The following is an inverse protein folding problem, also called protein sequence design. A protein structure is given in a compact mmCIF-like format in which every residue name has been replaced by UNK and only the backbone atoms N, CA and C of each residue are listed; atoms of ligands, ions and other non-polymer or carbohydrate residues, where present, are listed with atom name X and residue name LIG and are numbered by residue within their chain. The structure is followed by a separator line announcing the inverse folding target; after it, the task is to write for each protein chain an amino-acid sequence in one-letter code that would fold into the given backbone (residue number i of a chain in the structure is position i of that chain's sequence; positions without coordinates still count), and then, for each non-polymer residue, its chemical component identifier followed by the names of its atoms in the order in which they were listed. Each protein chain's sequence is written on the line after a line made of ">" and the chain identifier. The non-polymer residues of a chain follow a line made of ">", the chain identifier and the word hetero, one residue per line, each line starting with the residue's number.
data_IF_807562643415
#
_entry.id   IF_807562643415
#
_cell.length_a   1.000
_cell.length_b   1.000
_cell.length_c   1.000
_cell.angle_alpha   90.00
_cell.angle_beta   90.00
_cell.angle_gamma   90.00
#
_symmetry.space_group_name_H-M   'P 1'
#
loop_
_entity.id
_entity.type
_entity.pdbx_description
1 polymer ?
#
# COMPACT_ATOMS: atom_id res chain seq x y z
N UNK A 1 -17.85 -37.27 -4.05
CA UNK A 1 -17.04 -37.02 -2.85
C UNK A 1 -16.15 -35.94 -2.84
N UNK A 2 -14.94 -36.24 -3.64
CA UNK A 2 -14.12 -35.58 -3.14
C UNK A 2 -14.37 -33.47 -3.75
N UNK A 3 -15.62 -33.18 -4.75
CA UNK A 3 -15.62 -31.97 -4.61
C UNK A 3 -16.00 -31.31 -3.26
N UNK A 4 -16.55 -32.02 -2.50
CA UNK A 4 -17.80 -31.43 -1.48
C UNK A 4 -16.60 -31.25 -0.17
N UNK A 5 -15.74 -31.79 -0.54
CA UNK A 5 -14.70 -31.77 0.91
C UNK A 5 -13.93 -30.76 0.62
N UNK A 6 -12.95 -30.43 -0.38
CA UNK A 6 -12.58 -30.02 -1.38
C UNK A 6 -13.01 -28.11 -0.91
N UNK A 7 -14.71 -28.25 -1.31
CA UNK A 7 -15.38 -27.05 -0.86
C UNK A 7 -15.13 -26.42 0.46
N UNK A 8 -15.45 -27.47 1.12
CA UNK A 8 -15.27 -27.47 2.61
C UNK A 8 -14.34 -26.82 3.19
N UNK A 9 -13.13 -27.94 2.34
CA UNK A 9 -11.56 -27.27 3.32
C UNK A 9 -11.38 -25.77 2.43
N UNK A 10 -11.77 -24.96 1.54
CA UNK A 10 -11.41 -23.87 0.39
C UNK A 10 -12.36 -22.79 1.83
N UNK A 11 -13.82 -22.92 2.15
CA UNK A 11 -14.72 -22.39 2.78
C UNK A 11 -13.76 -22.01 4.47
N UNK A 12 -13.44 -22.89 4.92
CA UNK A 12 -12.65 -22.98 6.06
C UNK A 12 -11.49 -22.33 6.23
N UNK A 13 -10.51 -22.72 5.20
CA UNK A 13 -9.23 -21.62 4.78
C UNK A 13 -9.87 -20.30 4.50
N UNK A 14 -10.24 -20.20 3.41
CA UNK A 14 -10.36 -18.42 3.49
C UNK A 14 -11.41 -17.66 5.07
N UNK A 15 -12.34 -18.27 5.44
CA UNK A 15 -12.91 -17.65 6.77
C UNK A 15 -12.05 -17.48 7.61
N UNK A 16 -10.95 -18.38 7.22
CA UNK A 16 -9.60 -17.90 9.13
C UNK A 16 -9.09 -17.47 8.31
N UNK A 17 -8.87 -17.07 7.05
CA UNK A 17 -7.94 -15.89 6.79
C UNK A 17 -8.66 -14.64 6.68
N UNK A 18 -9.50 -14.37 6.55
CA UNK A 18 -10.43 -13.28 6.62
C UNK A 18 -10.47 -13.15 8.22
N UNK A 19 -10.55 -13.61 8.92
CA UNK A 19 -10.62 -13.28 10.54
C UNK A 19 -8.93 -13.08 11.15
N UNK A 20 -7.72 -13.66 10.36
CA UNK A 20 -6.83 -13.43 10.60
C UNK A 20 -6.13 -12.12 10.06
N UNK A 21 -6.73 -11.55 8.82
CA UNK A 21 -6.42 -10.21 8.40
C UNK A 21 -7.43 -8.99 9.22
N UNK A 22 -8.65 -9.39 9.37
CA UNK A 22 -9.19 -8.47 10.66
C UNK A 22 -8.57 -8.47 11.95
N UNK A 23 -7.51 -9.36 12.85
CA UNK A 23 -7.21 -9.45 13.66
C UNK A 23 -5.98 -8.21 13.35
N UNK A 24 -5.03 -9.07 12.14
CA UNK A 24 -3.90 -7.53 11.87
C UNK A 24 -4.43 -6.53 11.40
N UNK A 25 -5.74 -6.33 10.77
CA UNK A 25 -5.97 -4.86 10.57
C UNK A 25 -6.06 -3.97 12.06
N UNK A 26 -6.77 -4.71 13.19
CA UNK A 26 -7.33 -4.48 14.14
C UNK A 26 -6.11 -3.75 14.99
N UNK A 27 -4.84 -4.54 14.93
CA UNK A 27 -3.48 -4.32 15.35
C UNK A 27 -2.42 -3.25 14.57
N UNK A 28 -2.86 -2.61 13.76
CA UNK A 28 -2.30 -1.66 12.58
C UNK A 28 -2.08 -0.46 13.90
N UNK A 29 -0.93 0.08 13.94
CA UNK A 29 -0.56 1.26 14.99
C UNK A 29 -1.32 2.45 13.81
N UNK A 30 -2.38 3.29 14.70
CA UNK A 30 -2.92 4.65 14.08
C UNK A 30 -1.99 5.12 13.61
N UNK A 31 -0.72 5.23 13.79
CA UNK A 31 0.89 6.03 14.03
C UNK A 31 1.35 5.66 12.46
N UNK A 32 1.09 4.37 12.25
CA UNK A 32 1.47 3.50 10.36
C UNK A 32 0.95 4.04 9.55
N UNK A 33 -0.38 4.89 9.49
CA UNK A 33 -1.39 4.87 8.52
C UNK A 33 -0.61 6.69 7.50
N UNK A 34 -0.05 6.95 6.97
CA UNK A 34 -0.11 7.65 6.05
C UNK A 34 -1.86 7.39 5.45
N UNK A 35 -2.05 8.94 5.13
CA UNK A 35 -3.40 9.21 4.60
C UNK A 35 -3.96 8.09 3.32
N UNK A 36 -2.99 7.63 2.50
CA UNK A 36 -2.96 6.75 1.51
C UNK A 36 -3.35 5.61 2.23
N UNK A 37 -2.15 4.74 3.20
CA UNK A 37 -2.75 3.60 2.99
C UNK A 37 -3.86 3.37 4.74
N UNK A 38 -3.97 4.57 5.18
CA UNK A 38 -5.44 4.82 5.73
C UNK A 38 -6.67 4.48 5.16
N UNK A 39 -6.88 5.14 4.34
CA UNK A 39 -7.92 4.80 3.03
C UNK A 39 -7.74 3.20 2.52
N UNK A 40 -6.51 2.60 1.72
CA UNK A 40 -6.27 1.57 1.43
C UNK A 40 -7.03 0.11 2.16
N UNK A 41 -6.42 0.69 4.02
CA UNK A 41 -6.51 -0.43 5.16
C UNK A 41 -8.46 -0.18 5.11
N UNK A 42 -9.01 1.15 5.20
CA UNK A 42 -10.03 0.99 5.55
C UNK A 42 -10.86 0.47 4.69
N UNK A 43 -10.39 0.54 3.13
CA UNK A 43 -10.79 -0.26 2.11
C UNK A 43 -10.73 -1.82 2.07
N UNK A 44 -9.85 -2.02 2.30
CA UNK A 44 -9.48 -3.89 2.70
C UNK A 44 -10.42 -4.31 3.71
N UNK A 45 -10.61 -3.32 4.72
CA UNK A 45 -11.22 -4.36 6.13
C UNK A 45 -12.68 -3.92 5.83
N UNK A 46 -13.36 -2.96 4.93
CA UNK A 46 -14.95 -3.47 4.64
C UNK A 46 -15.09 -4.56 3.46
N UNK A 47 -14.03 -4.80 2.67
CA UNK A 47 -14.21 -6.09 1.59
C UNK A 47 -14.48 -7.56 2.49
N UNK A 48 -13.51 -7.21 3.66
CA UNK A 48 -12.63 -8.45 4.55
C UNK A 48 -13.95 -8.83 5.17
N UNK A 49 -15.14 -7.57 6.16
CA UNK A 49 -16.58 -8.21 6.81
C UNK A 49 -17.45 -8.74 5.63
N UNK A 50 -17.30 -7.82 4.84
CA UNK A 50 -18.83 -8.38 4.04
C UNK A 50 -18.52 -10.26 2.98
N UNK A 51 -17.34 -10.03 3.07
CA UNK A 51 -16.86 -11.42 2.78
C UNK A 51 -17.21 -12.02 3.75
N UNK A 52 -16.77 -12.06 4.98
CA UNK A 52 -16.85 -13.05 6.09
C UNK A 52 -18.30 -13.46 6.42
N UNK A 53 -19.43 -12.47 5.89
CA UNK A 53 -20.59 -12.82 5.88
C UNK A 53 -21.00 -13.61 5.21
N UNK A 54 -20.44 -13.20 3.52
CA UNK A 54 -21.01 -14.15 2.88
C UNK A 54 -20.50 -15.67 2.75
N UNK A 55 -19.18 -15.73 3.39
CA UNK A 55 -18.59 -17.08 3.57
C UNK A 55 -19.49 -17.77 4.85
N UNK A 56 -19.56 -16.97 5.98
CA UNK A 56 -20.57 -17.63 6.92
C UNK A 56 -21.98 -18.18 6.57
N UNK A 57 -22.81 -17.34 5.58
CA UNK A 57 -23.94 -18.06 5.27
C UNK A 57 -23.35 -19.16 3.75
N UNK A 58 -22.47 -19.36 3.01
CA UNK A 58 -21.64 -20.15 2.47
C UNK A 58 -21.57 -21.86 3.50
N UNK A 59 -20.57 -21.41 4.79
CA UNK A 59 -20.70 -22.22 5.37
C UNK A 59 -22.32 -23.37 5.78
N UNK A 60 -23.12 -22.43 6.02
CA UNK A 60 -24.41 -22.26 6.75
C UNK A 60 -25.26 -23.13 5.90
N UNK A 61 -25.35 -22.87 4.31
CA UNK A 61 -25.95 -23.47 3.10
C UNK A 61 -25.54 -25.03 2.96
N UNK A 62 -23.78 -24.77 3.22
CA UNK A 62 -23.16 -26.50 2.85
C UNK A 62 -23.00 -27.10 4.35
N UNK A 63 -23.44 -26.68 5.59
CA UNK A 63 -23.47 -27.29 6.78
C UNK A 63 -22.12 -27.61 6.89
N UNK A 64 -21.02 -26.57 6.82
CA UNK A 64 -19.89 -26.68 7.29
C UNK A 64 -19.81 -25.92 8.28
N UNK A 65 -18.67 -26.91 9.40
CA UNK A 65 -18.21 -26.18 10.42
C UNK A 65 -17.19 -25.21 10.49
N UNK A 66 -17.02 -23.74 10.46
CA UNK A 66 -15.96 -22.70 10.52
C UNK A 66 -15.19 -23.36 11.36
N UNK A 67 -15.24 -23.60 12.50
CA UNK A 67 -14.17 -23.83 13.73
C UNK A 67 -12.90 -24.87 12.85
N UNK A 68 -12.05 -24.43 13.20
CA UNK A 68 -10.73 -25.17 12.97
C UNK A 68 -10.08 -25.62 11.71
N UNK A 69 -10.49 -24.19 10.60
CA UNK A 69 -9.56 -23.74 9.77
C UNK A 69 -8.43 -23.31 9.77
N UNK A 70 -7.63 -23.58 9.21
CA UNK A 70 -6.04 -23.29 8.94
C UNK A 70 -5.89 -22.10 7.79
N UNK A 71 -5.64 -20.95 8.11
CA UNK A 71 -5.23 -19.91 6.41
C UNK A 71 -4.40 -20.80 5.59
N UNK A 72 -4.66 -20.66 4.31
CA UNK A 72 -3.75 -21.57 3.45
C UNK A 72 -2.28 -20.79 3.59
N UNK A 73 -1.06 -21.27 3.14
CA UNK A 73 0.16 -20.71 3.27
C UNK A 73 0.41 -19.37 2.78
N UNK A 74 0.14 -18.88 1.53
CA UNK A 74 -0.08 -17.90 0.92
C UNK A 74 -1.04 -16.68 1.66
N UNK A 75 -1.99 -16.59 2.14
CA UNK A 75 -2.96 -15.69 3.16
C UNK A 75 -1.99 -15.67 4.73
N UNK A 76 -1.29 -16.38 5.48
CA UNK A 76 -0.34 -16.49 6.23
C UNK A 76 1.00 -15.97 5.90
N UNK A 77 1.42 -15.69 4.55
CA UNK A 77 2.33 -15.15 4.29
C UNK A 77 2.50 -13.95 3.94
N UNK A 78 1.15 -13.42 3.52
CA UNK A 78 0.35 -11.83 3.13
C UNK A 78 0.18 -11.40 4.91
N UNK A 79 -0.24 -11.99 5.73
CA UNK A 79 -0.26 -11.59 6.87
C UNK A 79 1.15 -11.31 7.54
N UNK A 80 1.99 -11.89 7.64
CA UNK A 80 3.19 -12.05 7.82
C UNK A 80 3.84 -10.25 7.31
N UNK A 81 3.43 -10.02 6.14
CA UNK A 81 4.11 -9.08 5.59
C UNK A 81 2.99 -7.89 6.10
N UNK A 82 1.79 -8.15 6.30
CA UNK A 82 1.19 -7.13 7.16
C UNK A 82 1.73 -6.80 8.30
N UNK A 83 1.89 -8.00 9.19
CA UNK A 83 2.46 -7.47 10.89
C UNK A 83 3.60 -7.59 10.82
N UNK A 84 4.72 -7.85 10.22
CA UNK A 84 5.92 -7.68 10.64
C UNK A 84 6.55 -5.94 11.44
N UNK A 85 6.85 -5.97 12.62
CA UNK A 85 7.41 -4.65 13.08
C UNK A 85 8.85 -4.49 12.34
N UNK A 86 9.25 -3.23 11.95
CA UNK A 86 10.17 -3.21 11.75
C UNK A 86 11.46 -3.57 12.51
N UNK A 87 11.96 -4.64 11.75
CA UNK A 87 13.38 -4.65 12.70
C UNK A 87 13.78 -3.27 12.64
N UNK A 88 14.92 -3.42 13.63
CA UNK A 88 15.18 -1.74 13.61
C UNK A 88 16.63 -1.94 13.46
N UNK A 89 16.86 -1.22 12.19
CA UNK A 89 17.53 -1.06 11.13
C UNK A 89 18.31 0.42 11.52
N UNK A 90 19.04 0.92 12.11
CA UNK A 90 20.18 1.92 12.33
C UNK A 90 20.24 2.76 11.51
N UNK A 91 19.60 4.46 11.05
CA UNK A 91 20.06 5.23 10.27
C UNK A 91 19.67 4.86 8.77
N UNK A 92 17.84 5.12 8.53
CA UNK A 92 17.91 6.06 7.75
C UNK A 92 16.83 6.76 7.34
N UNK A 93 16.99 8.05 6.83
CA UNK A 93 16.25 9.23 6.33
C UNK A 93 15.60 8.57 5.10
N UNK A 94 13.91 8.70 5.75
CA UNK A 94 12.07 8.62 4.36
C UNK A 94 11.78 7.05 4.93
N UNK A 95 11.32 7.21 5.64
CA UNK A 95 9.94 6.00 5.64
C UNK A 95 8.95 5.97 4.12
N UNK A 96 8.74 6.04 3.40
CA UNK A 96 8.05 5.55 2.39
C UNK A 96 7.85 4.29 1.77
N UNK A 97 8.89 3.40 1.78
CA UNK A 97 9.03 2.09 1.84
C UNK A 97 8.23 0.96 2.38
N UNK A 98 7.29 1.59 3.37
CA UNK A 98 6.56 1.11 4.42
C UNK A 98 4.86 0.32 3.66
N UNK A 99 4.57 1.71 3.04
CA UNK A 99 3.05 2.15 2.32
C UNK A 99 3.27 1.00 1.73
N UNK A 100 4.34 1.31 0.60
CA UNK A 100 4.49 0.46 -0.68
C UNK A 100 4.24 -1.21 -0.48
N UNK A 101 5.24 -1.77 0.47
CA UNK A 101 4.99 -3.28 0.96
C UNK A 101 3.59 -3.41 1.32
N UNK A 102 2.75 -2.85 1.98
CA UNK A 102 1.82 -2.56 2.63
C UNK A 102 0.64 -2.54 1.84
N UNK A 103 0.46 -1.95 0.61
CA UNK A 103 -0.37 -1.76 -0.75
C UNK A 103 -0.17 -3.02 -1.55
N UNK A 104 1.46 -3.21 -1.74
CA UNK A 104 1.36 -4.54 -2.18
C UNK A 104 1.00 -5.95 -1.54
N UNK A 105 0.99 -6.26 -0.57
CA UNK A 105 0.60 -7.17 0.10
C UNK A 105 -1.31 -7.31 0.10
N UNK A 106 -1.59 -5.90 -0.14
CA UNK A 106 -2.80 -6.29 0.08
C UNK A 106 -3.48 -6.17 -1.35
N UNK A 107 -3.08 -5.77 -2.55
CA UNK A 107 -3.26 -6.14 -3.41
C UNK A 107 -2.89 -7.67 -3.91
N UNK A 108 -1.82 -8.44 -3.42
CA UNK A 108 -1.70 -9.89 -3.61
C UNK A 108 -2.61 -10.48 -2.89
N UNK A 109 -3.31 -10.14 -1.51
CA UNK A 109 -4.33 -10.89 -1.18
C UNK A 109 -5.75 -10.91 -1.58
N UNK A 110 -5.76 -9.52 -1.71
CA UNK A 110 -6.82 -9.25 -2.44
C UNK A 110 -6.73 -10.68 -4.49
N UNK A 111 -5.67 -10.46 -5.19
CA UNK A 111 -5.79 -11.50 -5.93
C UNK A 111 -5.90 -13.07 -5.23
N UNK A 112 -5.31 -13.26 -4.19
CA UNK A 112 -5.52 -14.58 -4.54
C UNK A 112 -7.37 -14.99 -3.54
N UNK A 113 -8.05 -14.48 -2.75
CA UNK A 113 -8.99 -13.88 -2.69
C UNK A 113 -10.69 -14.29 -3.99
N UNK A 114 -10.08 -13.28 -4.96
CA UNK A 114 -10.50 -13.44 -6.42
C UNK A 114 -10.48 -14.51 -6.86
N UNK A 115 -9.49 -15.43 -6.26
CA UNK A 115 -9.33 -16.85 -7.39
C UNK A 115 -9.91 -17.94 -6.53
N UNK A 116 -9.90 -18.15 -5.31
CA UNK A 116 -10.38 -18.41 -3.86
C UNK A 116 -11.96 -18.56 -3.81
N UNK A 117 -12.58 -17.45 -4.35
CA UNK A 117 -14.04 -16.92 -4.18
C UNK A 117 -14.54 -17.04 -5.82
N UNK A 118 -13.75 -16.97 -6.60
CA UNK A 118 -14.15 -18.11 -8.19
C UNK A 118 -14.25 -19.06 -8.05
N UNK A 119 -13.52 -20.54 -7.40
CA UNK A 119 -13.43 -21.46 -7.37
C UNK A 119 -14.67 -22.22 -5.95
N UNK A 120 -14.78 -21.16 -5.22
CA UNK A 120 -16.41 -21.44 -4.33
C UNK A 120 -17.45 -21.76 -4.96
N UNK A 121 -17.59 -20.34 -5.95
CA UNK A 121 -18.86 -20.05 -6.76
C UNK A 121 -19.22 -20.86 -7.55
N UNK A 122 -17.63 -21.81 -8.68
CA UNK A 122 -17.44 -22.36 -9.46
C UNK A 122 -18.30 -23.63 -8.62
N UNK A 123 -17.91 -24.57 -7.78
CA UNK A 123 -17.95 -25.56 -7.06
C UNK A 123 -19.71 -25.33 -6.59
N UNK A 124 -20.21 -24.24 -6.31
CA UNK A 124 -21.68 -24.16 -5.80
C UNK A 124 -22.17 -24.46 -7.24
N UNK A 125 -21.97 -24.09 -8.46
CA UNK A 125 -23.09 -24.07 -9.66
C UNK A 125 -23.81 -23.23 -9.86
N UNK A 126 -24.94 -23.08 -10.57
CA UNK A 126 -26.01 -22.53 -10.98
C UNK A 126 -27.46 -23.29 -10.09
N UNK A 127 -26.96 -24.34 -9.32
CA UNK A 127 -27.95 -25.01 -8.89
C UNK A 127 -28.48 -24.60 -7.22
N UNK A 128 -27.41 -23.84 -6.59
CA UNK A 128 -27.38 -23.79 -5.64
C UNK A 128 -27.79 -22.23 -5.09
N UNK A 129 -28.38 -21.73 -3.66
CA UNK A 129 -29.08 -20.59 -3.37
C UNK A 129 -28.79 -19.59 -4.22
N UNK A 130 -29.58 -18.73 -5.16
CA UNK A 130 -29.58 -17.72 -6.30
C UNK A 130 -29.21 -16.53 -5.11
N UNK A 131 -29.23 -16.51 -4.00
CA UNK A 131 -28.48 -15.27 -3.33
C UNK A 131 -27.32 -15.32 -2.97
N UNK A 132 -27.24 -16.72 -2.61
CA UNK A 132 -25.84 -16.60 -2.24
C UNK A 132 -24.79 -16.71 -3.63
N UNK A 133 -25.10 -16.91 -4.40
CA UNK A 133 -24.53 -16.91 -5.88
C UNK A 133 -24.47 -15.26 -6.31
N UNK A 134 -25.20 -14.48 -5.89
CA UNK A 134 -25.52 -13.41 -6.33
C UNK A 134 -24.01 -12.98 -4.89
N UNK A 135 -24.11 -12.73 -4.32
CA UNK A 135 -23.36 -12.30 -3.43
C UNK A 135 -21.63 -12.42 -3.47
N UNK A 136 -21.41 -13.94 -3.58
CA UNK A 136 -20.29 -14.37 -3.89
C UNK A 136 -20.15 -13.40 -5.70
N UNK A 137 -21.05 -13.33 -6.66
CA UNK A 137 -20.68 -12.48 -7.83
C UNK A 137 -20.93 -11.02 -6.90
N UNK A 138 -21.24 -10.72 -6.40
CA UNK A 138 -21.27 -9.25 -5.69
C UNK A 138 -19.43 -9.13 -5.24
N UNK A 139 -19.32 -9.90 -4.38
CA UNK A 139 -17.77 -9.73 -3.71
C UNK A 139 -16.76 -9.81 -5.11
N UNK A 140 -16.90 -10.56 -5.70
CA UNK A 140 -15.55 -10.82 -6.78
C UNK A 140 -15.74 -9.90 -7.32
N UNK A 141 -16.83 -8.81 -7.75
CA UNK A 141 -16.70 -7.87 -8.64
C UNK A 141 -16.09 -6.84 -7.88
N UNK A 142 -16.53 -6.45 -6.34
CA UNK A 142 -16.03 -5.66 -5.54
C UNK A 142 -14.51 -6.05 -5.26
N UNK A 143 -13.81 -7.19 -5.24
CA UNK A 143 -12.84 -7.66 -4.91
C UNK A 143 -12.12 -7.24 -6.54
N UNK A 144 -12.38 -7.81 -7.54
CA UNK A 144 -11.53 -6.69 -9.07
C UNK A 144 -11.67 -5.16 -8.41
N UNK A 145 -12.79 -4.64 -8.58
CA UNK A 145 -12.54 -3.00 -8.63
C UNK A 145 -11.51 -2.70 -7.80
N UNK A 146 -11.56 -3.64 -6.51
CA UNK A 146 -10.29 -3.01 -5.02
C UNK A 146 -9.13 -3.10 -5.70
N UNK A 147 -8.72 -3.92 -6.22
CA UNK A 147 -7.44 -4.53 -7.08
C UNK A 147 -6.74 -3.37 -7.88
N UNK A 148 -8.12 -3.00 -8.84
CA UNK A 148 -7.67 -1.89 -9.55
C UNK A 148 -7.53 -0.09 -8.59
N UNK A 149 -8.31 -0.22 -7.37
CA UNK A 149 -8.15 0.53 -6.58
C UNK A 149 -6.50 1.02 -6.31
N UNK A 150 -6.36 0.02 -5.60
CA UNK A 150 -5.00 -0.44 -4.80
C UNK A 150 -4.16 -0.27 -5.58
N UNK A 151 -3.88 -0.58 -7.37
CA UNK A 151 -2.82 -0.31 -8.14
C UNK A 151 -3.03 1.53 -8.39
N UNK A 152 -4.04 2.00 -8.33
CA UNK A 152 -4.09 3.57 -8.66
C UNK A 152 -3.88 4.11 -7.44
N UNK A 153 -3.34 3.64 -6.24
CA UNK A 153 -2.74 4.11 -4.78
C UNK A 153 -1.15 3.84 -5.14
N UNK A 154 -0.69 2.75 -5.71
CA UNK A 154 0.56 2.55 -5.75
C UNK A 154 1.36 3.35 -6.79
N UNK A 155 0.47 3.37 -7.76
CA UNK A 155 1.05 4.33 -9.04
C UNK A 155 1.04 5.90 -8.45
N UNK A 156 0.36 6.01 -7.85
CA UNK A 156 0.43 7.46 -7.21
C UNK A 156 1.07 8.09 -6.07
N UNK A 157 1.66 6.73 -5.42
CA UNK A 157 2.84 6.64 -4.96
C UNK A 157 3.69 6.61 -5.21
N UNK A 158 4.30 6.10 -6.48
CA UNK A 158 5.76 6.29 -6.91
C UNK A 158 5.60 7.80 -8.15
N UNK A 159 4.79 8.39 -8.19
CA UNK A 159 4.54 9.41 -8.81
C UNK A 159 4.96 10.69 -7.82
N UNK A 160 4.08 10.31 -6.76
CA UNK A 160 4.42 11.55 -5.71
C UNK A 160 6.28 11.51 -5.17
N UNK A 161 7.06 10.34 -4.97
CA UNK A 161 8.04 9.66 -4.53
C UNK A 161 8.93 9.95 -5.57
N UNK A 162 8.81 9.88 -7.37
CA UNK A 162 9.74 10.15 -8.04
C UNK A 162 9.43 12.12 -8.20
N UNK A 163 8.41 12.61 -7.50
CA UNK A 163 8.15 14.02 -7.44
C UNK A 163 8.52 14.63 -6.55
N UNK A 164 8.56 13.89 -5.33
CA UNK A 164 9.78 14.27 -3.83
C UNK A 164 11.20 13.74 -4.38
N UNK A 165 12.03 12.97 -5.11
CA UNK A 165 13.06 12.74 -5.43
C UNK A 165 13.25 13.44 -6.39
N UNK A 166 12.68 14.50 -7.09
CA UNK A 166 13.34 15.38 -8.33
C UNK A 166 13.25 16.68 -7.19
N UNK A 167 12.08 16.95 -6.60
CA UNK A 167 12.32 17.73 -5.64
C UNK A 167 13.91 17.84 -4.15
N UNK A 168 14.03 17.12 -3.98
CA UNK A 168 15.32 16.94 -3.60
C UNK A 168 16.12 17.30 -3.94
N UNK A 169 16.64 16.70 -5.64
CA UNK A 169 17.67 17.50 -6.69
C UNK A 169 17.03 19.20 -7.41
N UNK A 170 16.18 19.58 -6.16
CA UNK A 170 15.87 21.10 -6.22
C UNK A 170 17.42 21.54 -6.93
N UNK A 171 17.75 22.23 -7.93
CA UNK A 171 18.81 23.10 -7.82
C UNK A 171 19.00 24.15 -7.11
N UNK A 172 19.91 24.20 -5.73
CA UNK A 172 19.84 25.24 -4.87
C UNK A 172 21.04 25.98 -5.03
N UNK A 173 21.03 27.02 -4.14
CA UNK A 173 22.16 27.88 -4.57
C UNK A 173 23.38 27.12 -3.57
N UNK A 174 23.20 26.84 -3.05
CA UNK A 174 24.41 26.31 -2.08
C UNK A 174 25.42 24.91 -3.02
N UNK A 175 24.89 24.62 -4.19
CA UNK A 175 25.15 23.64 -4.57
C UNK A 175 25.56 24.00 -6.35
N UNK A 176 25.31 25.21 -6.36
CA UNK A 176 25.75 25.97 -7.70
C UNK A 176 27.11 26.48 -7.68
N UNK A 177 27.82 26.42 -9.04
CA UNK A 177 29.05 26.79 -8.99
C UNK A 177 29.46 28.13 -8.25
N UNK A 178 28.60 28.86 -8.44
CA UNK A 178 28.32 29.85 -8.41
C UNK A 178 28.20 30.75 -7.31
N UNK A 179 27.79 29.78 -6.32
CA UNK A 179 28.45 29.58 -4.92
C UNK A 179 29.53 30.67 -4.00
N UNK A 180 29.62 31.56 -3.69
CA UNK A 180 30.38 32.43 -2.67
C UNK A 180 30.63 31.84 -1.23
N UNK A 181 31.57 30.74 -1.02
CA UNK A 181 31.88 30.20 -0.06
C UNK A 181 32.71 30.70 0.64
N UNK A 182 33.07 31.54 0.24
CA UNK A 182 34.37 32.39 1.12
C UNK A 182 33.27 33.67 2.36
N UNK A 183 32.45 33.63 1.99
CA UNK A 183 31.60 34.76 2.66
C UNK A 183 30.26 33.92 3.18
N UNK A 184 30.13 33.03 3.01
CA UNK A 184 28.97 31.21 4.06
C UNK A 184 29.20 31.23 5.48
N UNK A 185 29.56 32.67 6.36
CA UNK A 185 30.05 32.16 7.35
C UNK A 185 28.76 31.78 8.09
N UNK A 186 28.08 31.44 7.76
CA UNK A 186 27.14 30.38 8.41
C UNK A 186 25.93 29.71 7.46
N UNK A 187 25.91 28.63 7.94
CA UNK A 187 24.47 27.54 6.84
C UNK A 187 23.23 28.13 6.52
N UNK A 188 23.11 29.34 7.15
CA UNK A 188 21.90 30.49 6.67
C UNK A 188 22.30 32.03 6.19
N UNK A 189 23.30 31.92 5.77
CA UNK A 189 23.62 33.46 5.39
C UNK A 189 23.54 33.75 4.00
N UNK A 190 22.66 34.76 3.83
CA UNK A 190 22.46 35.12 2.38
C UNK A 190 23.88 35.53 1.99
N UNK A 191 24.31 35.36 0.47
CA UNK A 191 25.81 35.77 0.00
C UNK A 191 25.28 36.18 -1.16
N UNK A 192 26.43 36.81 -1.42
CA UNK A 192 26.46 37.31 -3.07
C UNK A 192 26.41 36.04 -4.17
N UNK A 193 25.80 36.33 -5.54
CA UNK A 193 25.75 35.55 -6.40
C UNK A 193 26.80 35.63 -7.48
N UNK A 194 27.71 34.75 -7.42
CA UNK A 194 28.89 34.68 -8.95
C UNK A 194 28.88 34.82 -9.96
N UNK A 195 27.47 34.26 -10.59
CA UNK A 195 27.04 34.41 -12.08
C UNK A 195 27.23 35.68 -12.61
N UNK A 196 27.72 36.02 -13.82
CA UNK A 196 28.40 37.10 -14.32
C UNK A 196 26.88 37.94 -14.65
N UNK A 197 26.20 37.71 -15.11
CA UNK A 197 24.81 38.84 -15.12
C UNK A 197 23.85 38.87 -13.80
N UNK A 198 24.01 38.24 -12.67
CA UNK A 198 23.05 38.08 -11.23
C UNK A 198 23.95 39.06 -10.52
N UNK A 199 25.46 38.71 -10.97
CA UNK A 199 26.72 39.41 -9.48
C UNK A 199 26.67 41.15 -10.18
N UNK A 200 26.07 41.52 -11.57
CA UNK A 200 25.97 42.64 -12.10
C UNK A 200 24.86 43.67 -11.51
N UNK A 201 23.66 42.97 -11.08
CA UNK A 201 22.66 43.25 -10.64
C UNK A 201 23.07 42.97 -8.77
N UNK A 202 23.58 43.26 -8.42
CA UNK A 202 24.52 42.96 -6.61
C UNK A 202 23.29 41.80 -5.95
N UNK A 203 22.81 41.05 -6.50
CA UNK A 203 21.85 40.19 -5.99
C UNK A 203 22.35 39.18 -4.83
N UNK A 204 22.07 39.36 -3.47
CA UNK A 204 22.41 38.21 -2.39
C UNK A 204 21.42 37.23 -2.94
N UNK A 205 21.79 35.96 -2.72
CA UNK A 205 21.01 34.33 -2.19
C UNK A 205 21.10 33.84 -1.70
N UNK A 206 19.98 33.02 -1.05
CA UNK A 206 19.89 32.43 0.31
C UNK A 206 20.71 30.98 -0.40
N UNK A 207 20.71 30.27 0.59
CA UNK A 207 21.42 28.82 0.27
C UNK A 207 20.61 27.81 0.04
N UNK A 208 19.44 27.74 0.51
CA UNK A 208 17.99 27.11 -0.06
C UNK A 208 17.45 27.19 -1.51
N UNK A 209 17.43 28.67 -1.74
CA UNK A 209 17.09 29.55 -2.99
C UNK A 209 17.36 28.37 -4.27
N UNK A 210 16.42 28.68 -5.23
CA UNK A 210 16.62 28.12 -6.52
C UNK A 210 16.78 29.13 -7.59
N UNK A 211 17.16 29.23 -9.10
CA UNK A 211 17.00 30.07 -9.69
C UNK A 211 17.21 28.92 -11.29
N UNK A 212 17.15 29.69 -12.21
CA UNK A 212 16.98 29.19 -13.54
C UNK A 212 18.48 28.76 -14.03
N UNK A 213 19.32 29.81 -13.58
CA UNK A 213 20.53 29.76 -13.93
C UNK A 213 21.27 29.09 -13.19
N UNK A 214 20.85 27.84 -12.68
CA UNK A 214 22.07 26.75 -11.60
C UNK A 214 22.52 26.34 -12.18
N UNK A 215 24.27 26.08 -12.43
CA UNK A 215 24.95 24.91 -12.70
C UNK A 215 25.26 24.15 -11.71
N UNK A 216 25.44 23.22 -11.94
CA UNK A 216 26.13 21.75 -10.65
C UNK A 216 27.80 22.20 -10.75
N UNK A 217 27.90 22.41 -9.14
CA UNK A 217 29.31 22.32 -9.05
C UNK A 217 29.82 20.44 -9.49
N UNK A 218 30.76 20.66 -10.60
CA UNK A 218 31.50 19.59 -10.66
C UNK A 218 32.40 18.62 -9.88
#
# INVERSE_FOLDING_TARGET
>A
MQISELLETQIRSLASAERLLQEQLDKLPAARATKVSHLSIAHVARLSTGLSETLRAAADEASIDLSGGSPTSVATLILNEVGLPDAPTPSNVGQPMSNYHLIAAMVRYTHNRIAELSLIRAAYGVRSNPGLQQRLAAHLEEAFLSVERLRGHVSRLFHDQESAVTASYRPICRTCRYWDEQRSGSDDAYVPCLHPVLSEAGLMVSPHSSCKQHEPRA
#
